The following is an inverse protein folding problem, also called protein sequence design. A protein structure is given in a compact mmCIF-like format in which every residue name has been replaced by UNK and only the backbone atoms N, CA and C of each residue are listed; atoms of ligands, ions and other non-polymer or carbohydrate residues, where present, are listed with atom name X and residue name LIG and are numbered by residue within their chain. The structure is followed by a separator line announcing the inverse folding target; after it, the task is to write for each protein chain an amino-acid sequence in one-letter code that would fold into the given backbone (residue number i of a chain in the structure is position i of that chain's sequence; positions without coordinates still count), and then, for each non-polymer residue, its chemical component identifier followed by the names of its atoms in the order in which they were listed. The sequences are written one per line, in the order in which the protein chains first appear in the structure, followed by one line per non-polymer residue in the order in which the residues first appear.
data_IF_607766986352
#
_entry.id   IF_607766986352
#
_cell.length_a   1.000
_cell.length_b   1.000
_cell.length_c   1.000
_cell.angle_alpha   90.00
_cell.angle_beta   90.00
_cell.angle_gamma   90.00
#
_symmetry.space_group_name_H-M   'P 1'
#
loop_
_entity.id
_entity.type
_entity.pdbx_description
1 polymer ?
#
# COMPACT_ATOMS: atom_id res chain seq x y z
N UNK A 1 57.56 33.07 21.83
CA UNK A 1 57.31 32.40 20.63
C UNK A 1 57.31 30.92 21.01
N UNK A 2 56.07 30.38 21.39
CA UNK A 2 55.84 28.84 21.50
C UNK A 2 54.29 28.70 20.96
N UNK A 3 54.44 28.63 19.84
CA UNK A 3 53.67 27.76 18.87
C UNK A 3 52.96 26.49 19.47
N UNK A 4 52.43 26.22 20.37
CA UNK A 4 51.98 25.01 20.79
C UNK A 4 50.82 24.57 19.73
N UNK A 5 51.33 24.11 18.64
CA UNK A 5 50.62 22.59 17.86
C UNK A 5 49.53 22.26 19.01
N UNK A 6 48.85 22.13 18.57
CA UNK A 6 47.19 21.61 19.17
C UNK A 6 47.20 20.40 18.02
N UNK A 7 48.27 19.80 17.55
CA UNK A 7 47.92 18.37 16.88
C UNK A 7 46.99 17.91 17.39
N UNK A 8 45.46 17.68 16.55
CA UNK A 8 44.55 16.72 16.82
C UNK A 8 45.13 15.67 16.35
N UNK A 9 45.13 14.47 18.00
CA UNK A 9 45.50 13.30 17.17
C UNK A 9 44.23 12.47 16.68
N UNK A 10 44.38 12.49 15.36
CA UNK A 10 43.74 11.92 14.57
C UNK A 10 43.35 10.52 15.39
N UNK A 11 41.63 10.72 15.26
CA UNK A 11 40.96 9.51 15.84
C UNK A 11 41.28 8.05 15.02
N UNK A 12 42.54 7.54 15.09
CA UNK A 12 42.69 6.50 13.93
C UNK A 12 41.92 5.21 14.05
N UNK A 13 41.22 4.62 15.31
CA UNK A 13 40.39 3.51 15.44
C UNK A 13 38.82 3.87 14.56
N UNK A 14 38.59 4.78 14.49
CA UNK A 14 37.41 5.33 13.42
C UNK A 14 37.44 4.88 12.05
N UNK A 15 38.68 5.17 11.70
CA UNK A 15 39.14 4.58 10.28
C UNK A 15 39.34 3.33 10.11
N UNK A 16 39.77 2.66 11.13
CA UNK A 16 40.27 1.20 11.15
C UNK A 16 38.79 0.50 11.04
N UNK A 17 38.27 1.01 11.62
CA UNK A 17 36.77 0.33 12.23
C UNK A 17 35.93 0.72 11.05
N UNK A 18 35.58 1.77 10.07
CA UNK A 18 35.19 2.20 9.21
C UNK A 18 35.75 1.46 8.19
N UNK A 19 37.27 0.59 7.66
CA UNK A 19 37.74 0.04 6.66
C UNK A 19 37.22 -1.46 7.28
N UNK A 20 36.75 -1.96 8.30
CA UNK A 20 36.42 -3.16 8.70
C UNK A 20 34.92 -3.53 8.17
N UNK A 21 34.09 -2.26 8.49
CA UNK A 21 33.10 -1.99 8.33
C UNK A 21 32.79 -2.28 6.28
N UNK A 22 34.18 -1.91 5.48
CA UNK A 22 34.22 -1.67 4.26
C UNK A 22 34.67 -2.97 3.66
N UNK A 23 35.18 -3.76 4.60
CA UNK A 23 35.41 -4.96 3.77
C UNK A 23 34.67 -5.93 4.05
N UNK A 24 33.92 -6.01 4.95
CA UNK A 24 32.31 -6.91 5.73
C UNK A 24 31.68 -6.78 4.55
N UNK A 25 30.96 -5.29 3.90
CA UNK A 25 30.60 -5.02 2.67
C UNK A 25 30.97 -5.80 1.46
N UNK A 26 32.33 -5.46 1.07
CA UNK A 26 32.81 -6.18 -0.19
C UNK A 26 32.75 -7.58 0.16
N UNK A 27 32.98 -8.21 1.03
CA UNK A 27 32.65 -9.77 1.02
C UNK A 27 31.39 -9.80 1.13
N UNK A 28 29.97 -9.35 1.25
CA UNK A 28 28.76 -9.63 1.37
C UNK A 28 27.91 -9.33 -0.47
N UNK A 29 27.30 -10.52 -0.48
CA UNK A 29 26.45 -10.74 -1.25
C UNK A 29 25.77 -9.08 -1.99
N UNK A 30 25.40 -8.45 -1.16
CA UNK A 30 25.04 -6.90 -1.53
C UNK A 30 26.10 -6.29 -2.34
N UNK A 31 27.57 -6.53 -2.18
CA UNK A 31 28.73 -5.82 -2.97
C UNK A 31 28.46 -6.26 -4.55
N UNK A 32 28.92 -5.55 -5.28
CA UNK A 32 28.27 -4.96 -6.90
C UNK A 32 29.88 -4.18 -7.46
N UNK A 33 30.47 -4.85 -8.58
CA UNK A 33 31.70 -4.12 -8.78
C UNK A 33 32.01 -2.51 -8.94
N UNK A 34 30.58 -2.63 -9.10
CA UNK A 34 30.08 -0.43 -9.25
C UNK A 34 29.51 -0.28 -8.25
N UNK A 35 29.59 -0.75 -6.66
CA UNK A 35 28.81 -0.22 -5.71
C UNK A 35 29.28 1.25 -5.29
N UNK A 36 28.34 2.05 -4.90
CA UNK A 36 28.43 3.32 -4.15
C UNK A 36 28.56 3.26 -2.86
N UNK A 37 28.93 4.60 -2.69
CA UNK A 37 29.00 4.69 -0.71
C UNK A 37 27.38 4.62 0.01
N UNK A 38 26.41 4.95 -1.26
CA UNK A 38 24.97 4.84 -0.90
C UNK A 38 24.84 3.42 -0.39
N UNK A 39 25.14 2.39 -1.62
CA UNK A 39 24.66 0.96 -1.68
C UNK A 39 25.23 0.60 -0.03
N UNK A 40 26.93 1.28 0.52
CA UNK A 40 27.58 0.40 1.74
C UNK A 40 26.86 1.39 2.93
N UNK A 41 26.28 2.92 2.31
CA UNK A 41 25.35 3.27 3.11
C UNK A 41 23.95 1.93 4.02
N UNK A 42 22.99 2.15 2.57
CA UNK A 42 21.82 0.87 2.49
C UNK A 42 22.43 -0.37 3.05
N UNK A 43 23.49 -1.09 3.01
CA UNK A 43 24.00 -2.54 3.34
C UNK A 43 24.44 -2.33 5.08
N UNK A 44 25.11 -1.04 5.50
CA UNK A 44 25.28 -0.85 6.81
C UNK A 44 24.30 -0.91 7.97
N UNK A 45 22.67 0.11 7.22
CA UNK A 45 21.47 -0.24 7.65
C UNK A 45 21.01 -1.41 7.77
N UNK A 46 21.10 -2.44 6.79
CA UNK A 46 20.45 -3.28 7.03
C UNK A 46 21.40 -4.71 7.87
N UNK A 47 22.29 -4.12 8.06
CA UNK A 47 23.03 -5.24 9.07
C UNK A 47 22.83 -4.49 10.30
N UNK A 48 22.80 -3.84 10.46
CA UNK A 48 22.14 -2.78 12.10
C UNK A 48 21.11 -3.42 12.14
N UNK A 49 19.97 -3.16 11.26
CA UNK A 49 18.60 -3.69 11.16
C UNK A 49 18.34 -5.35 11.44
N UNK A 50 19.28 -5.80 11.31
CA UNK A 50 19.37 -7.64 11.21
C UNK A 50 19.94 -7.65 13.17
N UNK A 51 21.06 -6.92 13.49
CA UNK A 51 21.38 -6.75 14.89
C UNK A 51 20.36 -6.33 15.74
N UNK A 52 19.18 -5.20 15.44
CA UNK A 52 18.66 -4.77 16.32
C UNK A 52 17.17 -5.23 15.87
N UNK A 53 16.99 -6.43 15.11
CA UNK A 53 15.88 -6.85 14.88
C UNK A 53 15.25 -8.14 15.42
N UNK A 54 14.01 -8.08 16.21
CA UNK A 54 12.96 -9.01 16.87
C UNK A 54 13.73 -10.41 16.78
N UNK A 55 14.75 -11.00 16.01
CA UNK A 55 14.65 -12.23 15.34
C UNK A 55 15.69 -12.95 16.49
N UNK A 56 15.97 -12.00 17.05
CA UNK A 56 17.13 -12.49 18.73
C UNK A 56 16.13 -12.91 19.64
N UNK A 57 15.12 -12.75 19.52
CA UNK A 57 13.84 -13.31 20.97
C UNK A 57 13.40 -14.75 20.20
N UNK A 58 13.34 -14.70 18.51
CA UNK A 58 13.04 -15.66 17.84
C UNK A 58 14.28 -17.16 18.23
N UNK A 59 15.37 -16.68 18.13
CA UNK A 59 16.62 -17.69 17.79
C UNK A 59 16.28 -18.18 19.38
N UNK A 60 15.71 -17.93 20.29
CA UNK A 60 15.24 -18.92 21.61
C UNK A 60 14.00 -19.54 21.88
N UNK A 61 13.02 -19.90 20.43
CA UNK A 61 12.55 -20.83 20.87
C UNK A 61 12.14 -21.16 19.24
N UNK A 62 11.98 -22.60 18.88
CA UNK A 62 12.39 -22.80 17.27
C UNK A 62 11.41 -22.60 16.44
N UNK A 63 10.81 -21.47 16.07
CA UNK A 63 9.98 -20.88 15.33
C UNK A 63 10.58 -20.69 13.65
N UNK A 64 9.83 -21.32 12.77
CA UNK A 64 9.81 -20.84 11.30
C UNK A 64 9.49 -19.18 11.25
N UNK A 65 10.20 -18.39 10.89
CA UNK A 65 10.11 -16.70 10.81
C UNK A 65 10.40 -16.39 9.46
N UNK A 66 9.14 -16.18 8.99
CA UNK A 66 9.22 -15.37 7.53
C UNK A 66 9.36 -13.73 7.65
N UNK A 67 11.23 -13.41 7.67
CA UNK A 67 11.83 -12.18 7.94
C UNK A 67 11.63 -11.17 7.18
N UNK A 68 11.41 -11.64 5.78
CA UNK A 68 11.11 -10.20 4.84
C UNK A 68 9.38 -9.65 4.48
N UNK A 69 8.68 -10.85 4.76
CA UNK A 69 7.12 -10.22 5.16
C UNK A 69 6.94 -9.99 6.46
N UNK A 70 7.51 -10.01 7.83
CA UNK A 70 7.28 -9.45 9.04
C UNK A 70 7.78 -7.92 8.58
N UNK A 71 8.84 -7.99 8.31
CA UNK A 71 9.75 -6.37 7.93
C UNK A 71 8.83 -5.60 7.09
N UNK A 72 8.02 -6.16 5.85
CA UNK A 72 7.16 -5.38 4.90
C UNK A 72 5.89 -5.17 5.83
N UNK A 73 5.22 -5.87 6.88
CA UNK A 73 4.11 -5.59 7.66
C UNK A 73 4.62 -4.26 8.38
N UNK A 74 5.91 -4.54 9.06
CA UNK A 74 6.02 -3.99 10.45
C UNK A 74 6.37 -2.31 8.72
N UNK A 75 6.91 -2.37 8.24
CA UNK A 75 7.08 -0.87 7.14
C UNK A 75 5.57 -0.30 6.90
N UNK A 76 4.66 -0.95 6.38
CA UNK A 76 3.47 -0.82 6.21
C UNK A 76 2.52 -0.22 7.38
N UNK A 77 2.28 -1.14 8.72
CA UNK A 77 2.24 -0.01 9.70
C UNK A 77 2.60 0.95 10.26
N UNK A 78 4.11 1.52 9.74
CA UNK A 78 4.94 2.82 10.58
C UNK A 78 4.57 3.79 9.61
N UNK A 79 4.24 3.18 8.67
CA UNK A 79 4.29 4.49 6.54
C UNK A 79 2.33 4.74 7.07
N UNK A 80 1.85 3.83 7.80
CA UNK A 80 0.70 4.20 7.79
C UNK A 80 0.01 5.48 8.93
N UNK A 81 0.94 5.15 10.63
CA UNK A 81 1.14 5.96 11.23
C UNK A 81 1.49 7.48 10.91
N UNK A 82 2.92 7.10 10.21
CA UNK A 82 3.44 8.45 9.79
C UNK A 82 2.30 9.30 8.50
N UNK A 83 1.92 8.26 7.89
CA UNK A 83 0.90 9.04 7.00
C UNK A 83 0.22 9.98 7.63
N UNK A 84 -0.91 9.35 8.63
CA UNK A 84 -1.82 10.13 9.14
C UNK A 84 -1.41 11.09 10.07
N UNK A 85 -0.16 10.92 10.85
CA UNK A 85 0.49 12.49 11.26
C UNK A 85 0.86 13.46 10.32
N UNK A 86 1.02 12.89 9.08
CA UNK A 86 1.83 14.17 8.01
C UNK A 86 0.32 14.90 7.23
N UNK A 87 -0.57 14.03 7.34
CA UNK A 87 -1.92 14.42 6.67
C UNK A 87 -2.25 15.48 7.26
N UNK A 88 -2.34 15.00 8.56
CA UNK A 88 -3.53 16.38 9.56
C UNK A 88 -2.08 17.60 9.88
N UNK A 89 -1.30 17.43 9.68
CA UNK A 89 -0.04 18.49 9.32
C UNK A 89 -0.40 19.29 8.14
N UNK A 90 -0.22 18.69 7.12
CA UNK A 90 0.05 18.99 5.66
C UNK A 90 -1.29 19.79 5.45
N UNK A 91 -3.18 19.00 6.32
CA UNK A 91 -4.29 19.89 6.01
C UNK A 91 -4.50 20.97 6.79
N UNK A 92 -3.06 21.38 7.78
CA UNK A 92 -3.71 22.35 8.65
C UNK A 92 -4.91 23.27 8.35
N UNK A 93 -5.07 23.83 7.31
CA UNK A 93 -5.66 24.86 7.25
C UNK A 93 -7.04 24.40 6.62
N UNK A 94 -7.31 23.25 6.76
CA UNK A 94 -8.63 22.02 6.08
C UNK A 94 -8.66 21.09 7.63
N UNK A 95 -8.98 21.41 8.41
CA UNK A 95 -9.28 20.58 9.71
C UNK A 95 -10.52 19.54 9.38
N UNK A 96 -11.28 19.67 8.95
CA UNK A 96 -12.29 18.75 8.05
C UNK A 96 -11.87 17.84 7.58
N UNK A 97 -10.80 18.00 6.86
CA UNK A 97 -10.52 17.35 5.86
C UNK A 97 -9.50 16.11 6.39
N UNK A 98 -8.58 16.63 7.58
CA UNK A 98 -7.44 15.80 8.28
C UNK A 98 -7.36 14.80 8.91
N UNK A 99 -8.67 14.29 9.22
CA UNK A 99 -8.99 12.38 9.47
C UNK A 99 -9.43 11.91 8.43
N UNK A 100 -8.98 11.95 6.87
CA UNK A 100 -9.48 11.05 5.97
C UNK A 100 -10.56 11.25 5.42
N UNK A 101 -11.42 12.92 5.75
CA UNK A 101 -12.23 13.19 5.03
C UNK A 101 -11.88 13.41 4.03
N UNK A 102 -11.04 14.18 3.56
CA UNK A 102 -10.48 14.41 1.81
C UNK A 102 -11.13 12.84 1.21
N UNK A 103 -10.53 12.11 1.26
CA UNK A 103 -10.61 10.64 0.76
C UNK A 103 -11.54 10.74 -0.21
N UNK A 104 -12.89 10.81 0.82
CA UNK A 104 -14.57 10.63 0.66
C UNK A 104 -14.41 11.74 -0.17
N UNK A 105 -14.38 12.95 -0.24
CA UNK A 105 -14.40 13.84 -1.20
C UNK A 105 -13.95 13.89 -2.79
N UNK A 106 -12.61 12.70 -2.58
CA UNK A 106 -12.40 12.70 -3.32
C UNK A 106 -12.34 11.72 -4.49
N UNK A 107 -12.98 10.53 -3.51
CA UNK A 107 -14.34 9.35 -4.31
C UNK A 107 -15.78 9.84 -4.85
N UNK A 108 -16.45 11.13 -4.07
CA UNK A 108 -17.32 11.78 -4.75
C UNK A 108 -17.05 12.47 -6.23
N UNK A 109 -15.99 12.96 -5.95
CA UNK A 109 -15.43 13.86 -7.13
C UNK A 109 -15.35 13.12 -8.35
N UNK A 110 -15.12 12.10 -7.95
CA UNK A 110 -14.27 10.86 -9.59
C UNK A 110 -15.85 10.21 -9.88
N UNK A 111 -16.53 9.25 -8.60
CA UNK A 111 -17.80 8.76 -8.70
C UNK A 111 -18.89 9.19 -7.90
N UNK A 112 -19.87 10.12 -8.69
CA UNK A 112 -20.84 10.60 -8.27
C UNK A 112 -21.64 10.29 -7.52
N UNK A 113 -22.92 10.12 -6.90
CA UNK A 113 -24.00 9.48 -6.02
C UNK A 113 -23.92 7.62 -5.78
N UNK A 114 -22.73 7.82 -4.76
CA UNK A 114 -22.48 6.62 -4.17
C UNK A 114 -23.17 6.72 -2.85
N UNK A 115 -23.88 5.71 -2.61
CA UNK A 115 -24.64 5.12 -1.40
C UNK A 115 -23.48 4.79 -0.61
N UNK A 116 -24.28 5.48 0.82
CA UNK A 116 -23.36 5.51 2.47
C UNK A 116 -22.36 3.77 2.56
N UNK A 117 -22.69 3.11 1.73
CA UNK A 117 -22.12 1.65 2.18
C UNK A 117 -20.97 2.06 0.91
N UNK A 118 -21.41 1.70 -0.53
CA UNK A 118 -20.55 1.66 -1.36
C UNK A 118 -18.95 3.06 -1.32
N UNK A 119 -19.69 4.09 -0.89
CA UNK A 119 -18.48 4.89 -0.36
C UNK A 119 -17.75 4.71 0.60
N UNK A 120 -17.67 4.05 1.54
CA UNK A 120 -17.36 3.45 2.59
C UNK A 120 -16.25 1.83 2.06
N UNK A 121 -17.02 1.21 1.26
CA UNK A 121 -16.21 0.65 0.61
C UNK A 121 -14.79 0.56 -0.37
N UNK A 122 -15.07 1.76 -1.06
CA UNK A 122 -14.02 2.61 -2.12
C UNK A 122 -12.93 3.13 -1.24
N UNK A 123 -13.25 3.05 0.62
CA UNK A 123 -12.22 3.90 0.89
C UNK A 123 -11.51 2.86 1.44
N UNK A 124 -11.96 1.65 1.77
CA UNK A 124 -11.78 0.20 2.15
C UNK A 124 -11.55 0.23 3.91
N UNK A 125 -12.71 1.39 4.43
CA UNK A 125 -13.04 1.49 5.64
C UNK A 125 -13.74 -0.06 6.50
N UNK A 126 -13.56 0.47 7.41
CA UNK A 126 -14.90 -0.80 8.26
C UNK A 126 -16.07 0.33 8.54
N UNK A 127 -17.41 -0.59 8.60
CA UNK A 127 -18.30 0.43 8.43
C UNK A 127 -18.36 1.52 9.62
N UNK A 128 -18.25 0.86 10.40
CA UNK A 128 -18.35 2.17 12.03
C UNK A 128 -17.67 3.38 11.92
N UNK A 129 -15.99 3.19 11.42
CA UNK A 129 -15.45 4.32 11.14
C UNK A 129 -15.89 5.20 10.00
N UNK A 130 -16.12 4.31 8.97
CA UNK A 130 -16.54 5.24 7.61
C UNK A 130 -18.27 5.77 7.79
N UNK A 131 -18.81 5.33 8.50
CA UNK A 131 -20.38 5.77 8.90
C UNK A 131 -19.87 7.49 9.41
N UNK A 132 -19.16 6.97 10.47
CA UNK A 132 -18.97 8.66 11.10
C UNK A 132 -18.24 9.04 10.56
N UNK A 133 -17.35 9.46 9.33
CA UNK A 133 -16.71 10.52 8.85
C UNK A 133 -17.74 10.74 7.65
N UNK A 134 -18.15 9.92 7.20
CA UNK A 134 -19.62 10.57 5.86
C UNK A 134 -20.36 11.03 7.07
N UNK A 135 -20.88 11.23 8.33
CA UNK A 135 -21.86 11.67 9.48
C UNK A 135 -21.10 13.23 9.55
N UNK A 136 -19.61 13.18 10.05
CA UNK A 136 -19.17 14.32 10.14
C UNK A 136 -19.13 15.42 8.72
N UNK A 137 -19.04 14.62 7.51
CA UNK A 137 -18.52 15.28 6.09
C UNK A 137 -20.29 16.03 6.13
N UNK A 138 -21.70 15.23 6.27
CA UNK A 138 -22.87 15.38 6.37
C UNK A 138 -22.94 17.17 7.09
N UNK A 139 -22.65 17.10 8.59
CA UNK A 139 -22.59 18.13 9.42
C UNK A 139 -21.74 19.19 9.34
N UNK A 140 -20.90 19.21 8.47
CA UNK A 140 -19.68 19.90 7.82
C UNK A 140 -20.82 20.77 6.73
N UNK A 141 -21.68 20.05 5.43
CA UNK A 141 -22.29 20.65 5.18
C UNK A 141 -21.70 20.24 3.73
N UNK A 142 -20.23 19.31 3.72
CA UNK A 142 -19.74 19.61 2.28
C UNK A 142 -20.21 18.07 1.46
N UNK A 143 -21.41 17.59 1.94
CA UNK A 143 -21.71 16.63 1.64
C UNK A 143 -23.08 16.49 1.64
N UNK A 144 -24.12 16.22 0.35
CA UNK A 144 -25.62 15.98 0.77
C UNK A 144 -26.35 14.46 0.32
N UNK A 145 -26.77 14.21 1.32
CA UNK A 145 -27.16 13.03 1.01
C UNK A 145 -28.96 13.15 0.11
N UNK A 146 -29.48 12.36 -0.74
CA UNK A 146 -30.73 12.08 -0.99
C UNK A 146 -31.45 11.09 -1.37
N UNK A 147 -32.56 10.94 -1.56
CA UNK A 147 -33.02 8.89 -1.52
C UNK A 147 -32.64 8.28 -3.01
N UNK A 148 -32.16 7.62 -2.86
CA UNK A 148 -32.23 6.44 -4.12
C UNK A 148 -33.73 6.48 -4.65
N UNK A 149 -33.17 6.75 -6.09
CA UNK A 149 -34.52 6.22 -6.75
C UNK A 149 -34.99 5.02 -6.70
N UNK A 150 -34.50 4.59 -7.46
CA UNK A 150 -34.54 2.65 -7.13
C UNK A 150 -34.92 1.61 -5.95
N UNK A 151 -34.29 2.57 -4.93
CA UNK A 151 -34.61 2.37 -3.28
C UNK A 151 -34.35 3.37 -2.32
N UNK A 152 -35.65 3.87 -2.12
CA UNK A 152 -36.09 4.94 -1.13
C UNK A 152 -35.45 4.50 0.25
N UNK A 153 -35.46 3.19 0.52
CA UNK A 153 -34.38 2.71 1.72
C UNK A 153 -32.97 3.41 2.32
N UNK A 154 -32.41 3.22 0.73
CA UNK A 154 -31.04 3.52 0.52
C UNK A 154 -31.08 5.38 0.18
N UNK A 155 -29.93 5.90 1.06
CA UNK A 155 -29.53 6.87 0.18
C UNK A 155 -28.23 7.55 -0.57
N UNK A 156 -28.04 8.08 -1.34
CA UNK A 156 -27.34 8.84 -2.14
C UNK A 156 -26.21 9.49 -1.89
N UNK A 157 -25.11 9.85 -2.13
CA UNK A 157 -24.57 10.79 -1.06
C UNK A 157 -24.12 11.65 -2.98
N UNK A 158 -23.70 12.86 -2.98
CA UNK A 158 -23.14 14.11 -3.40
C UNK A 158 -22.49 15.21 -2.77
N UNK A 159 -21.37 15.99 -3.38
CA UNK A 159 -20.35 17.16 -3.29
C UNK A 159 -21.48 18.01 -3.20
N UNK A 160 -22.14 18.90 -2.15
CA UNK A 160 -22.05 20.02 -2.01
C UNK A 160 -21.51 21.16 -3.09
N UNK A 161 -21.85 22.11 -3.49
CA UNK A 161 -21.26 23.64 -3.68
C UNK A 161 -20.10 23.74 -2.61
N UNK A 162 -20.07 23.78 -1.26
CA UNK A 162 -19.28 24.20 -0.39
C UNK A 162 -18.29 22.95 -0.31
N UNK A 163 -18.82 21.70 -0.37
CA UNK A 163 -17.86 20.40 -0.58
C UNK A 163 -16.78 20.84 -2.02
N UNK A 164 -16.87 20.83 -2.92
CA UNK A 164 -16.78 21.24 -4.05
C UNK A 164 -15.38 22.32 -4.26
N UNK A 165 -16.20 23.57 -3.50
CA UNK A 165 -15.06 24.33 -3.38
C UNK A 165 -13.78 24.40 -2.44
N UNK A 166 -14.04 23.21 -1.20
CA UNK A 166 -12.96 23.01 -0.14
C UNK A 166 -12.26 21.79 -1.03
N UNK A 167 -12.69 21.17 -1.80
CA UNK A 167 -11.92 19.87 -2.30
C UNK A 167 -10.87 21.00 -3.68
N UNK A 168 -11.33 21.61 -4.03
CA UNK A 168 -10.87 22.65 -4.88
C UNK A 168 -9.09 23.19 -4.17
N UNK A 169 -9.69 24.34 -2.86
CA UNK A 169 -8.95 24.76 -2.08
C UNK A 169 -7.47 23.61 -1.66
N UNK A 170 -8.41 22.61 -1.05
CA UNK A 170 -7.26 21.41 -0.42
C UNK A 170 -6.60 21.14 -1.19
N UNK A 171 -6.34 21.02 -2.69
CA UNK A 171 -5.62 19.86 -3.42
C UNK A 171 -3.89 20.27 -3.65
N UNK A 172 -3.52 21.99 -3.48
CA UNK A 172 -2.46 22.10 -3.06
C UNK A 172 -1.50 21.19 -1.86
N UNK A 173 -2.34 21.69 -0.63
CA UNK A 173 -2.01 20.98 0.41
C UNK A 173 -1.75 19.23 0.57
N UNK A 174 -3.06 18.73 -0.38
CA UNK A 174 -2.98 17.31 -0.67
C UNK A 174 -1.44 17.05 -1.07
N UNK A 175 -1.22 17.79 -2.45
CA UNK A 175 -0.02 17.51 -3.53
C UNK A 175 1.27 17.76 -2.41
N UNK A 176 1.25 18.63 -1.95
CA UNK A 176 2.26 18.89 -0.87
C UNK A 176 2.83 18.10 -0.39
N UNK A 177 1.93 17.48 0.76
CA UNK A 177 1.76 16.28 1.50
C UNK A 177 2.12 14.86 0.96
N UNK A 178 1.65 14.60 -0.01
CA UNK A 178 1.97 13.24 -1.05
C UNK A 178 3.46 13.47 -1.52
N UNK A 179 3.63 14.63 -1.82
CA UNK A 179 5.07 14.58 -2.30
C UNK A 179 5.97 14.48 -1.20
N UNK A 180 5.99 15.12 0.23
CA UNK A 180 6.78 14.89 1.04
C UNK A 180 6.44 13.44 1.75
N UNK A 181 5.58 12.76 1.51
CA UNK A 181 5.40 11.26 2.04
C UNK A 181 6.41 10.76 1.31
N UNK A 182 6.78 10.99 0.43
CA UNK A 182 7.26 10.00 -0.86
C UNK A 182 9.17 10.43 -1.01
N UNK A 183 9.11 11.50 -0.48
CA UNK A 183 10.22 12.48 -0.44
C UNK A 183 11.75 12.20 -1.09
N UNK A 184 12.07 11.00 -0.65
CA UNK A 184 13.35 10.20 -0.24
C UNK A 184 13.59 9.70 -1.85
N UNK A 185 12.74 8.83 -2.42
CA UNK A 185 12.40 8.20 -3.35
C UNK A 185 12.80 9.13 -4.84
N UNK A 186 13.78 8.25 -5.74
CA UNK A 186 13.39 9.25 -7.23
C UNK A 186 12.07 8.76 -7.98
N UNK A 187 12.35 9.34 -9.39
CA UNK A 187 10.85 8.74 -9.89
C UNK A 187 10.53 7.30 -10.26
N UNK A 188 11.64 7.04 -10.64
CA UNK A 188 11.52 5.46 -10.93
C UNK A 188 10.98 4.55 -9.68
N UNK A 189 12.02 4.82 -8.82
CA UNK A 189 11.67 4.21 -7.38
C UNK A 189 10.07 4.86 -7.40
N UNK A 190 9.88 5.58 -7.02
CA UNK A 190 8.13 5.97 -6.77
C UNK A 190 7.24 5.04 -7.64
N UNK A 191 7.90 5.33 -8.88
CA UNK A 191 7.00 4.36 -9.92
C UNK A 191 6.50 2.94 -9.48
N UNK A 192 7.82 2.28 -9.58
CA UNK A 192 8.33 0.85 -8.99
C UNK A 192 7.48 1.07 -7.29
N UNK A 193 7.67 1.29 -6.74
CA UNK A 193 6.70 1.47 -5.25
C UNK A 193 5.36 1.28 -5.24
N UNK A 194 5.21 2.57 -6.36
CA UNK A 194 3.34 2.53 -6.81
C UNK A 194 2.82 1.27 -7.50
N UNK A 195 3.59 0.45 -7.73
CA UNK A 195 3.35 -0.40 -8.96
C UNK A 195 3.35 -1.94 -7.48
N UNK A 196 4.38 -2.09 -6.66
CA UNK A 196 4.01 -2.90 -5.97
C UNK A 196 2.71 -2.84 -4.80
N UNK A 197 2.75 -1.72 -4.06
CA UNK A 197 1.74 -1.14 -3.34
C UNK A 197 0.30 -1.54 -3.94
N UNK A 198 0.06 -0.98 -5.87
CA UNK A 198 -0.80 -1.52 -6.27
C UNK A 198 -1.46 -2.97 -6.31
N UNK A 199 -0.05 -3.88 -6.43
CA UNK A 199 -0.36 -5.30 -6.72
C UNK A 199 -0.64 -6.13 -5.36
N UNK A 200 -0.25 -5.54 -4.25
CA UNK A 200 -0.66 -5.38 -2.80
C UNK A 200 -2.12 -5.19 -2.52
N UNK A 201 -2.97 -3.81 -2.32
CA UNK A 201 -3.95 -3.79 -2.74
C UNK A 201 -4.81 -4.18 -3.67
N UNK A 202 -4.54 -4.61 -5.03
CA UNK A 202 -5.60 -5.63 -5.39
C UNK A 202 -5.97 -6.94 -4.89
N UNK A 203 -4.15 -7.52 -4.73
CA UNK A 203 -4.85 -8.56 -3.28
C UNK A 203 -5.51 -8.53 -2.40
N UNK A 204 -5.53 -7.51 -1.56
CA UNK A 204 -6.04 -7.59 -0.53
C UNK A 204 -7.98 -6.89 -0.89
N UNK A 205 -8.12 -6.49 -1.49
CA UNK A 205 -9.41 -5.41 -2.31
C UNK A 205 -9.98 -7.25 -2.59
N UNK A 206 -9.43 -7.91 -3.24
CA UNK A 206 -10.28 -9.32 -3.49
C UNK A 206 -10.72 -10.43 -2.06
N UNK A 207 -9.21 -10.48 -1.23
CA UNK A 207 -9.56 -11.03 0.05
C UNK A 207 -10.61 -10.54 1.19
N UNK A 208 -11.06 -9.07 0.75
CA UNK A 208 -12.17 -7.97 1.34
C UNK A 208 -13.43 -8.35 0.86
N UNK A 209 -13.42 -8.90 -0.79
CA UNK A 209 -14.15 -8.84 -1.06
C UNK A 209 -15.54 -10.01 -0.90
N UNK A 210 -14.46 -10.98 -1.46
CA UNK A 210 -14.52 -12.66 -1.94
C UNK A 210 -14.41 -13.55 -0.18
N UNK A 211 -13.65 -13.11 0.48
CA UNK A 211 -13.10 -14.23 1.85
C UNK A 211 -13.79 -12.99 2.91
N UNK A 212 -14.09 -12.36 2.76
CA UNK A 212 -14.08 -11.58 4.49
C UNK A 212 -14.78 -11.86 5.20
N UNK A 213 -15.45 -12.86 5.53
CA UNK A 213 -16.47 -14.12 6.34
C UNK A 213 -15.69 -15.59 6.68
N UNK A 214 -14.27 -15.67 5.90
CA UNK A 214 -13.83 -17.16 5.47
C UNK A 214 -13.14 -17.18 6.85
N UNK A 215 -12.43 -18.67 7.14
CA UNK A 215 -11.30 -18.39 8.00
C UNK A 215 -10.15 -18.23 7.99
N UNK A 216 -9.36 -17.36 8.69
CA UNK A 216 -8.01 -17.24 7.96
C UNK A 216 -7.06 -18.24 7.37
N UNK A 217 -7.18 -19.31 7.93
CA UNK A 217 -6.62 -21.07 7.37
C UNK A 217 -6.82 -20.88 6.23
N UNK A 218 -8.08 -20.73 5.72
CA UNK A 218 -8.44 -20.67 4.34
C UNK A 218 -8.02 -19.77 3.32
N UNK A 219 -8.11 -18.25 3.56
CA UNK A 219 -6.96 -17.45 3.11
C UNK A 219 -6.27 -17.53 2.71
N UNK A 220 -5.15 -18.39 4.14
CA UNK A 220 -3.55 -18.36 3.65
C UNK A 220 -3.41 -19.07 2.51
N UNK A 221 -4.42 -19.94 2.47
CA UNK A 221 -4.26 -21.28 1.24
C UNK A 221 -4.36 -20.69 -0.33
N UNK A 222 -4.38 -19.48 -0.43
CA UNK A 222 -4.65 -18.66 -1.68
C UNK A 222 -3.07 -18.07 -1.83
N UNK A 223 -2.09 -18.23 -0.78
CA UNK A 223 -0.90 -17.78 -1.10
C UNK A 223 -0.44 -19.06 -2.24
N UNK A 224 -0.92 -20.22 -1.31
CA UNK A 224 -0.11 -21.23 -2.54
C UNK A 224 -0.46 -21.14 -4.29
N UNK A 225 -1.61 -20.94 -4.07
CA UNK A 225 -2.42 -20.65 -5.50
C UNK A 225 -2.09 -19.53 -6.41
N UNK A 226 -1.68 -18.20 -5.96
CA UNK A 226 -0.96 -16.89 -6.33
C UNK A 226 0.25 -16.90 -7.16
N UNK A 227 1.17 -17.44 -7.04
CA UNK A 227 2.48 -17.60 -7.49
C UNK A 227 1.94 -18.15 -8.92
N UNK A 228 1.10 -19.17 -9.23
CA UNK A 228 0.89 -19.32 -10.49
C UNK A 228 -0.22 -18.56 -11.18
N UNK A 229 -0.88 -17.77 -10.48
CA UNK A 229 -1.96 -16.67 -11.58
C UNK A 229 -1.06 -15.40 -11.96
N UNK A 230 -0.43 -15.00 -11.06
CA UNK A 230 0.83 -13.54 -11.41
C UNK A 230 1.53 -13.61 -12.28
N UNK A 231 1.96 -14.90 -13.49
CA UNK A 231 2.90 -15.15 -13.94
C UNK A 231 2.63 -14.77 -14.99
N UNK A 232 1.80 -14.65 -15.51
CA UNK A 232 0.98 -14.80 -16.89
C UNK A 232 0.19 -13.29 -17.03
N UNK A 233 0.73 -12.29 -16.95
CA UNK A 233 0.18 -11.28 -18.00
C UNK A 233 0.77 -9.82 -17.83
N UNK A 234 1.64 -9.13 -18.13
CA UNK A 234 2.05 -8.13 -18.41
C UNK A 234 0.86 -7.05 -19.06
N UNK A 235 -0.24 -6.53 -18.44
CA UNK A 235 -1.31 -5.77 -18.74
C UNK A 235 -1.72 -5.27 -17.60
N UNK A 236 -1.99 -3.77 -17.28
CA UNK A 236 -2.78 -2.57 -17.02
C UNK A 236 -4.03 -2.72 -17.80
N UNK A 237 -5.31 -2.92 -16.95
CA UNK A 237 -6.81 -2.17 -17.52
C UNK A 237 -7.15 -1.91 -16.31
N UNK A 238 -7.82 -1.19 -16.27
CA UNK A 238 -8.91 -0.06 -15.93
C UNK A 238 -10.10 -0.51 -15.42
N UNK A 239 -10.23 0.13 -14.36
CA UNK A 239 -11.15 -0.63 -13.20
C UNK A 239 -13.11 -0.64 -13.57
N UNK A 240 -13.10 -1.32 -14.76
CA UNK A 240 -14.52 -1.32 -15.29
C UNK A 240 -15.05 -2.52 -16.17
N UNK A 241 -13.90 -3.30 -16.04
CA UNK A 241 -13.92 -4.71 -16.65
C UNK A 241 -14.22 -6.40 -15.63
N UNK A 242 -14.92 -5.71 -14.31
CA UNK A 242 -15.12 -6.90 -13.44
C UNK A 242 -16.21 -8.03 -13.83
N UNK A 243 -17.42 -7.18 -14.60
CA UNK A 243 -18.77 -7.88 -15.38
C UNK A 243 -18.45 -8.54 -16.63
N UNK A 244 -16.67 -8.56 -17.17
CA UNK A 244 -16.55 -9.18 -18.68
C UNK A 244 -15.84 -10.09 -18.39
N UNK A 245 -14.81 -10.26 -17.23
CA UNK A 245 -13.98 -11.38 -17.28
C UNK A 245 -14.82 -12.49 -16.57
N UNK A 246 -15.96 -12.66 -15.95
CA UNK A 246 -16.26 -13.74 -15.16
C UNK A 246 -17.50 -14.52 -16.65
N UNK A 247 -17.82 -13.72 -17.35
CA UNK A 247 -17.81 -14.37 -19.14
C UNK A 247 -17.14 -14.99 -19.99
N UNK A 248 -15.37 -14.70 -19.82
CA UNK A 248 -14.38 -15.34 -20.41
C UNK A 248 -14.33 -16.40 -19.82
N UNK A 249 -14.08 -16.38 -18.14
CA UNK A 249 -13.90 -17.71 -17.01
C UNK A 249 -14.95 -18.93 -17.65
N UNK A 250 -16.25 -18.59 -17.60
CA UNK A 250 -17.28 -19.38 -18.28
C UNK A 250 -17.13 -19.92 -19.69
N UNK A 251 -16.84 -19.34 -20.95
CA UNK A 251 -16.21 -19.80 -22.03
C UNK A 251 -15.07 -20.50 -22.17
N UNK A 252 -14.05 -20.32 -21.19
CA UNK A 252 -12.97 -21.58 -21.15
C UNK A 252 -13.15 -22.40 -20.48
N UNK A 253 -13.90 -22.62 -19.30
CA UNK A 253 -14.91 -23.79 -18.47
C UNK A 253 -15.17 -24.67 -19.85
N UNK A 254 -16.39 -23.74 -20.32
CA UNK A 254 -17.34 -24.68 -21.34
C UNK A 254 -16.23 -25.54 -22.65
N UNK A 255 -15.60 -24.64 -23.03
CA UNK A 255 -14.44 -24.84 -24.13
C UNK A 255 -14.10 -26.20 -23.81
N UNK A 256 -12.89 -26.14 -22.92
CA UNK A 256 -12.45 -27.42 -22.22
C UNK A 256 -13.13 -28.27 -21.76
N UNK A 257 -14.38 -28.16 -21.45
CA UNK A 257 -15.70 -29.23 -21.04
C UNK A 257 -16.07 -30.11 -22.12
N UNK A 258 -16.52 -29.25 -23.37
CA UNK A 258 -16.76 -29.85 -24.56
C UNK A 258 -15.61 -30.42 -25.45
N UNK A 259 -14.06 -30.25 -25.34
CA UNK A 259 -13.31 -31.22 -26.17
C UNK A 259 -12.50 -31.96 -25.32
N UNK A 260 -12.88 -32.27 -23.60
CA UNK A 260 -13.19 -33.14 -22.95
C UNK A 260 -14.07 -34.36 -23.28
N UNK A 261 -15.38 -34.12 -23.48
CA UNK A 261 -15.99 -34.49 -23.64
C UNK A 261 -16.14 -34.98 -25.41
N UNK A 262 -15.63 -34.57 -26.29
CA UNK A 262 -15.22 -34.98 -27.57
C UNK A 262 -13.91 -35.96 -27.84
N UNK A 263 -13.12 -36.14 -26.95
CA UNK A 263 -12.31 -37.02 -26.82
C UNK A 263 -12.29 -38.30 -26.44
N UNK A 264 -13.63 -38.20 -25.86
CA UNK A 264 -14.22 -39.71 -25.52
C UNK A 264 -15.66 -40.15 -26.10
N UNK A 265 -15.41 -40.24 -27.25
CA UNK A 265 -16.38 -41.21 -28.02
C UNK A 265 -15.35 -42.65 -28.24
N UNK A 266 -16.34 -43.76 -28.02
CA UNK A 266 -15.86 -44.97 -28.00
C UNK A 266 -16.58 -45.67 -29.45
N UNK A 267 -16.33 -45.01 -30.84
CA UNK A 267 -16.55 -45.73 -31.83
C UNK A 267 -15.26 -46.04 -32.83
N UNK A 268 -14.34 -46.52 -32.49
CA UNK A 268 -13.86 -47.93 -33.00
C UNK A 268 -14.22 -49.09 -32.63
#
# INVERSE_FOLDING_TARGET
MIFLLQICTMNTDFFIDLLHQVKDFENSDAYKPNSSVEDFRLWLNDKKYREESPTKLFITEEHEVSFTENEICKQVLLLGRYSRQLIRKGLGEFPNLANEEFTYLYRLKDEPNLTKIQLIERNGHEKQTGTQIIKRLLESGMVEEKNDADDRRSKRLKLTAKGEKVFHESVESVNRTSRLLSGKLDKEEREELLKLLKKLNEFHSHLYHEYRNSAFNDMIQLLQYSIYFFCDKNYILPTNIYLYIQKVQYICFIISLIRELSNHSPFQ
#
